data_IF_437226865269
#
_entry.id   IF_437226865269
#
_cell.length_a   1.000
_cell.length_b   1.000
_cell.length_c   1.000
_cell.angle_alpha   90.00
_cell.angle_beta   90.00
_cell.angle_gamma   90.00
#
_symmetry.space_group_name_H-M   'P 1'
#
loop_
_entity.id
_entity.type
_entity.pdbx_description
1 polymer ?
#
# COMPACT_ATOMS: atom_id res chain seq x y z
N UNK A 1 9.64 0.26 0.73
CA UNK A 1 9.17 1.52 1.12
C UNK A 1 8.38 1.94 2.27
N UNK A 2 8.49 2.76 3.23
CA UNK A 2 7.71 2.29 4.32
C UNK A 2 7.58 3.81 4.72
N UNK A 3 5.95 3.92 4.54
CA UNK A 3 5.53 5.39 5.38
C UNK A 3 4.73 5.28 6.90
N UNK A 4 5.18 6.27 7.81
CA UNK A 4 4.23 6.36 8.88
C UNK A 4 4.55 8.04 9.14
N UNK A 5 4.34 8.12 10.77
CA UNK A 5 4.94 9.60 11.27
C UNK A 5 4.17 10.76 10.65
N UNK A 6 2.65 10.84 10.11
CA UNK A 6 2.39 12.26 9.84
C UNK A 6 3.41 12.01 7.91
N UNK A 7 3.79 11.26 7.60
CA UNK A 7 4.71 11.42 6.58
C UNK A 7 3.18 12.11 5.36
N UNK A 8 3.66 13.16 4.56
CA UNK A 8 2.16 13.59 3.87
C UNK A 8 3.19 14.48 2.49
N UNK A 9 2.10 14.53 1.38
CA UNK A 9 2.70 15.39 0.54
C UNK A 9 3.62 14.93 -0.32
N UNK A 10 4.11 13.95 -0.15
CA UNK A 10 4.63 12.70 -0.98
C UNK A 10 4.34 12.36 -1.87
N UNK A 11 5.69 12.76 -3.33
CA UNK A 11 5.03 11.74 -4.54
C UNK A 11 6.43 10.50 -4.83
N UNK A 12 5.84 9.51 -5.11
CA UNK A 12 6.69 8.46 -5.19
C UNK A 12 6.56 7.28 -6.58
N UNK A 13 6.96 7.76 -7.41
CA UNK A 13 6.75 7.58 -9.06
C UNK A 13 8.05 6.57 -9.51
N UNK A 14 7.47 5.79 -10.80
CA UNK A 14 8.49 5.36 -11.20
C UNK A 14 9.33 4.21 -10.72
N UNK A 15 9.11 3.67 -9.41
CA UNK A 15 10.14 2.78 -8.88
C UNK A 15 9.86 1.46 -9.37
N UNK A 16 10.47 0.69 -9.01
CA UNK A 16 10.77 -0.67 -9.79
C UNK A 16 11.52 -1.55 -8.42
N UNK A 17 10.33 -2.61 -7.37
CA UNK A 17 10.93 -3.40 -6.67
C UNK A 17 10.75 -4.63 -6.87
N UNK A 18 11.91 -5.35 -7.19
CA UNK A 18 11.50 -6.96 -7.63
C UNK A 18 11.84 -8.26 -5.96
N UNK A 19 12.99 -8.12 -5.99
CA UNK A 19 13.31 -8.98 -4.81
C UNK A 19 13.27 -8.34 -3.30
N UNK A 20 12.22 -8.05 -2.68
CA UNK A 20 12.69 -7.25 -1.57
C UNK A 20 12.96 -8.40 -0.49
N UNK A 21 14.20 -7.49 0.28
CA UNK A 21 14.93 -8.55 1.57
C UNK A 21 14.27 -8.62 2.99
N UNK A 22 13.06 -9.34 2.91
CA UNK A 22 12.32 -9.85 3.76
C UNK A 22 11.74 -11.26 3.42
N UNK A 23 11.93 -12.12 4.71
CA UNK A 23 11.31 -13.38 4.95
C UNK A 23 10.44 -13.58 5.39
N UNK A 24 9.09 -13.00 5.50
CA UNK A 24 7.63 -13.52 5.64
C UNK A 24 6.52 -12.73 4.86
N UNK A 25 5.99 -13.37 4.37
CA UNK A 25 5.24 -12.55 3.01
C UNK A 25 3.80 -13.53 2.91
N UNK A 26 2.73 -12.80 2.63
CA UNK A 26 2.38 -11.49 3.06
C UNK A 26 1.88 -11.20 4.90
N UNK A 27 2.82 -10.29 5.52
CA UNK A 27 2.76 -10.57 6.76
C UNK A 27 2.36 -9.00 6.89
N UNK A 28 1.60 -8.82 8.01
CA UNK A 28 1.89 -7.02 8.53
C UNK A 28 2.74 -5.99 7.89
N UNK A 29 3.69 -5.48 8.57
CA UNK A 29 4.55 -4.23 7.81
C UNK A 29 5.40 -4.63 6.49
N UNK A 30 5.54 -6.03 6.09
CA UNK A 30 5.88 -6.94 5.23
C UNK A 30 5.82 -6.72 3.75
N UNK A 31 6.24 -5.18 3.18
CA UNK A 31 5.95 -5.32 1.59
C UNK A 31 7.05 -4.65 1.06
N UNK A 32 6.90 -4.38 0.29
CA UNK A 32 7.71 -3.34 -1.06
C UNK A 32 7.13 -1.89 -0.81
N UNK A 33 5.95 -2.09 -0.48
CA UNK A 33 5.26 -0.45 0.02
C UNK A 33 4.20 -0.48 0.70
N UNK A 34 4.81 0.06 1.96
CA UNK A 34 4.00 0.10 3.29
C UNK A 34 2.89 1.18 3.52
N UNK A 35 2.28 2.22 4.11
CA UNK A 35 1.77 2.43 4.52
C UNK A 35 1.08 2.14 6.70
N UNK A 36 2.25 2.61 7.41
CA UNK A 36 2.48 1.89 8.45
C UNK A 36 1.90 2.43 10.08
N UNK A 37 0.68 3.01 9.64
CA UNK A 37 0.11 4.43 10.58
C UNK A 37 1.09 5.14 11.04
N UNK A 38 0.28 5.62 12.39
CA UNK A 38 1.43 7.03 12.83
C UNK A 38 0.89 8.24 11.73
N UNK A 39 -0.21 7.70 11.10
CA UNK A 39 -0.94 8.62 10.13
C UNK A 39 -0.17 9.84 8.74
N UNK A 40 0.63 8.63 8.23
CA UNK A 40 1.08 9.34 6.90
C UNK A 40 -0.40 9.67 5.94
N UNK A 41 -0.48 10.43 4.98
CA UNK A 41 -1.99 11.26 4.56
C UNK A 41 -0.90 11.68 3.08
N UNK A 42 -2.57 11.96 1.99
CA UNK A 42 -2.41 12.88 1.35
C UNK A 42 -1.24 13.04 0.19
N UNK A 43 -0.84 11.45 0.29
CA UNK A 43 0.70 10.67 -0.69
C UNK A 43 0.58 10.48 -1.79
N UNK A 44 1.12 10.35 -3.07
CA UNK A 44 0.54 9.86 -4.31
C UNK A 44 1.84 8.71 -4.57
N UNK A 45 1.39 7.37 -4.73
CA UNK A 45 2.32 6.26 -5.43
C UNK A 45 1.39 5.96 -7.19
N UNK A 46 2.63 6.33 -7.82
CA UNK A 46 2.68 6.60 -8.92
C UNK A 46 3.01 5.57 -9.33
N UNK A 47 2.38 4.74 -10.88
CA UNK A 47 3.47 4.32 -11.78
C UNK A 47 4.63 3.36 -12.05
N UNK A 48 4.56 3.03 -10.60
CA UNK A 48 5.57 1.68 -9.68
C UNK A 48 5.04 0.05 -9.94
N UNK A 49 6.06 -0.69 -9.76
CA UNK A 49 6.20 -1.86 -9.91
C UNK A 49 6.61 -2.71 -8.62
N UNK A 50 5.53 -2.81 -7.49
CA UNK A 50 6.24 -3.85 -6.72
C UNK A 50 5.56 -4.99 -6.67
N UNK A 51 5.93 -6.09 -5.51
CA UNK A 51 5.54 -7.23 -5.00
C UNK A 51 4.11 -7.25 -4.56
N UNK A 52 3.90 -6.33 -3.93
CA UNK A 52 2.83 -5.99 -3.26
C UNK A 52 2.64 -4.56 -2.55
N UNK A 53 1.53 -4.17 -1.83
CA UNK A 53 1.24 -2.74 -1.32
C UNK A 53 0.94 -3.39 0.02
N UNK A 54 1.16 -2.77 1.20
CA UNK A 54 0.32 -2.65 2.31
C UNK A 54 0.00 -1.64 3.22
N UNK A 55 -1.34 -1.71 3.34
CA UNK A 55 -1.88 -0.64 4.09
C UNK A 55 -2.43 -1.30 5.86
N UNK A 56 -1.53 -1.10 6.58
CA UNK A 56 -1.05 -1.14 8.03
C UNK A 56 -1.34 -0.19 8.84
N UNK A 57 -2.13 -0.70 10.04
CA UNK A 57 -2.45 0.59 10.91
C UNK A 57 -1.71 -0.40 12.50
N UNK A 58 -1.45 -1.50 12.44
CA UNK A 58 -0.81 -1.56 13.94
C UNK A 58 0.06 -0.44 14.61
N UNK A 59 0.38 0.35 13.97
CA UNK A 59 0.48 1.98 14.81
C UNK A 59 -0.36 2.48 15.49
N UNK A 60 -1.17 2.47 15.06
CA UNK A 60 -2.86 3.39 14.92
C UNK A 60 -2.83 3.84 13.28
N UNK A 61 -4.49 4.39 12.96
CA UNK A 61 -4.61 4.47 11.54
C UNK A 61 -3.47 5.24 10.91
N UNK A 62 -3.47 4.70 9.71
CA UNK A 62 -3.37 5.79 8.45
C UNK A 62 -4.13 7.34 8.33
N UNK A 63 -3.72 8.03 8.23
CA UNK A 63 -4.37 9.21 7.79
C UNK A 63 -5.45 8.97 5.89
N UNK A 64 -5.81 9.80 6.17
CA UNK A 64 -6.88 9.79 4.57
C UNK A 64 -5.94 10.10 3.66
N UNK A 65 -6.70 9.76 2.02
CA UNK A 65 -6.34 10.72 0.89
C UNK A 65 -4.87 10.16 0.35
N UNK A 66 -4.07 9.15 1.47
CA UNK A 66 -3.03 8.69 0.01
C UNK A 66 -4.02 8.22 -1.07
N UNK A 67 -2.86 8.33 -2.21
CA UNK A 67 -3.87 8.10 -3.83
C UNK A 67 -2.45 6.90 -4.03
N UNK A 68 -3.00 5.36 -4.62
CA UNK A 68 -2.82 4.81 -5.39
C UNK A 68 -2.92 4.55 -6.96
N UNK A 69 -1.74 5.36 -7.72
CA UNK A 69 -2.41 5.41 -8.93
C UNK A 69 -1.55 4.41 -9.89
N UNK A 70 -2.16 3.66 -10.80
CA UNK A 70 -1.80 2.86 -12.01
C UNK A 70 -0.44 1.86 -11.70
N UNK A 71 0.32 1.75 -10.56
CA UNK A 71 1.15 1.10 -9.62
C UNK A 71 0.50 -0.62 -10.20
N UNK A 72 1.26 -1.38 -10.03
CA UNK A 72 1.67 -2.42 -10.59
C UNK A 72 1.92 -3.64 -9.20
N UNK A 73 1.08 -4.60 -8.36
CA UNK A 73 1.05 -4.95 -7.79
C UNK A 73 1.76 -6.87 -7.99
N UNK A 74 2.74 -7.10 -8.59
CA UNK A 74 2.79 -8.30 -9.13
C UNK A 74 3.14 -9.77 -8.48
N UNK A 75 3.35 -9.63 -7.11
CA UNK A 75 3.26 -10.86 -6.70
C UNK A 75 2.05 -11.33 -5.56
N UNK A 76 1.49 -10.33 -4.56
CA UNK A 76 0.96 -10.40 -3.95
C UNK A 76 0.04 -9.55 -3.26
N UNK A 77 -0.25 -8.90 -4.27
CA UNK A 77 -1.26 -8.06 -4.62
C UNK A 77 -1.29 -6.78 -3.67
N UNK A 78 -2.51 -6.32 -3.38
CA UNK A 78 -2.96 -5.34 -2.51
C UNK A 78 -3.69 -5.80 -0.72
N UNK A 79 -2.63 -5.66 0.54
CA UNK A 79 -3.35 -6.24 1.73
C UNK A 79 -3.21 -4.97 2.59
N UNK A 80 -4.90 -5.27 3.48
CA UNK A 80 -5.21 -4.50 4.49
C UNK A 80 -5.56 -5.08 5.69
N UNK A 81 -4.16 -4.77 6.41
CA UNK A 81 -4.21 -5.17 7.60
C UNK A 81 -5.31 -5.00 9.02
N UNK A 82 -6.08 -4.36 8.37
CA UNK A 82 -8.08 -3.83 9.03
C UNK A 82 -8.48 -3.21 8.20
N UNK A 83 -9.59 -3.12 8.61
CA UNK A 83 -10.48 -2.35 8.66
C UNK A 83 -10.75 -1.15 8.56
N UNK A 84 -9.83 -0.15 9.57
CA UNK A 84 -10.17 0.49 9.83
C UNK A 84 -8.69 1.78 8.83
N UNK A 85 -8.74 2.00 7.91
CA UNK A 85 -8.21 2.98 7.29
C UNK A 85 -8.54 3.69 5.84
N UNK A 86 -9.46 4.78 6.30
CA UNK A 86 -10.50 5.53 5.44
C UNK A 86 -9.77 6.32 4.72
N UNK A 87 -10.25 6.33 3.44
CA UNK A 87 -10.09 7.17 2.60
C UNK A 87 -9.20 7.20 1.74
N UNK A 88 -8.47 5.82 1.86
CA UNK A 88 -7.53 5.66 0.46
C UNK A 88 -8.02 5.58 -0.66
N UNK A 89 -7.53 6.11 -1.80
CA UNK A 89 -7.59 5.91 -3.34
C UNK A 89 -6.68 4.74 -4.37
N UNK A 90 -7.23 3.70 -4.38
CA UNK A 90 -7.23 3.03 -5.35
C UNK A 90 -7.08 3.36 -7.13
N UNK A 91 -6.76 3.46 -8.31
CA UNK A 91 -7.23 4.18 -9.64
C UNK A 91 -6.17 3.38 -9.97
N UNK A 92 -6.99 2.25 -11.20
CA UNK A 92 -6.41 2.06 -12.14
C UNK A 92 -5.06 1.23 -11.98
N UNK A 93 -4.71 0.65 -10.45
CA UNK A 93 -3.43 -0.22 -10.40
C UNK A 93 -4.09 -1.81 -11.36
N UNK A 94 -2.55 -2.25 -11.46
CA UNK A 94 -2.94 -3.91 -11.92
C UNK A 94 -2.31 -4.64 -10.76
N UNK A 95 -3.53 -5.49 -10.56
CA UNK A 95 -2.89 -6.76 -10.12
C UNK A 95 -3.22 -7.85 -9.74
N UNK A 96 -2.73 -8.81 -9.94
CA UNK A 96 -2.54 -10.00 -11.15
C UNK A 96 -2.25 -11.18 -10.79
N UNK A 97 -2.36 -10.52 -9.08
CA UNK A 97 -2.45 -11.23 -7.87
C UNK A 97 -3.17 -11.01 -7.20
N UNK A 98 -4.47 -11.86 -6.59
CA UNK A 98 -5.14 -11.21 -5.70
C UNK A 98 -5.31 -12.03 -4.48
N UNK A 99 -4.44 -13.15 -4.53
CA UNK A 99 -3.76 -14.61 -2.99
C UNK A 99 -4.59 -13.50 -2.31
N UNK A 100 -4.40 -12.26 -1.46
CA UNK A 100 -3.95 -11.68 -0.66
C UNK A 100 -4.59 -10.01 -0.76
N UNK A 101 -5.44 -10.15 -1.71
CA UNK A 101 -6.35 -8.81 -2.03
C UNK A 101 -7.26 -8.85 -0.06
N UNK A 102 -7.15 -8.49 0.45
CA UNK A 102 -8.30 -8.81 1.49
C UNK A 102 -8.92 -7.52 1.77
N UNK A 103 -9.93 -7.41 2.26
CA UNK A 103 -11.10 -6.21 2.57
C UNK A 103 -10.96 -5.19 1.93
N UNK A 104 -10.98 -5.60 0.41
CA UNK A 104 -11.02 -3.79 -0.61
C UNK A 104 -13.03 -3.77 -0.68
N UNK A 105 -13.18 -4.30 0.04
CA UNK A 105 -14.87 -4.12 0.36
C UNK A 105 -15.47 -2.83 0.03
N UNK A 106 -14.60 -1.64 0.44
CA UNK A 106 -15.27 -0.08 0.09
C UNK A 106 -14.48 0.58 -0.56
N UNK A 107 -13.21 0.18 -1.55
CA UNK A 107 -12.19 0.26 -2.42
C UNK A 107 -13.13 0.55 -4.07
N UNK A 108 -12.66 1.31 -4.33
CA UNK A 108 -12.21 1.44 -5.95
C UNK A 108 -11.14 1.13 -6.94
N UNK A 109 -11.08 0.17 -7.39
CA UNK A 109 -9.48 -0.47 -7.89
C UNK A 109 -9.57 -0.50 -9.71
#
# INVERSE_FOLDING_TARGET
>A
MLLQSGANGNVFAYNYSLNPFWTSTPSNSAGDMVLHGNFPYANLFKENIYRNIVVDNSHTPNGSYNTFLRNRAEGFGIFFSSSNCPDQNFIRNDIPNTSFSYNLINYTI
#
